data_IF_502529508137
#
_entry.id   IF_502529508137
#
_cell.length_a   1.000
_cell.length_b   1.000
_cell.length_c   1.000
_cell.angle_alpha   90.00
_cell.angle_beta   90.00
_cell.angle_gamma   90.00
#
_symmetry.space_group_name_H-M   'P 1'
#
loop_
_entity.id
_entity.type
_entity.pdbx_description
1 polymer ?
#
# COMPACT_ATOMS: atom_id res chain seq x y z
N UNK A 1 65.98 6.18 9.85
CA UNK A 1 65.07 5.60 10.58
C UNK A 1 63.83 6.65 10.24
N UNK A 2 64.07 7.99 10.71
CA UNK A 2 62.80 8.98 10.51
C UNK A 2 61.95 8.77 9.07
N UNK A 3 62.37 8.18 8.08
CA UNK A 3 61.43 8.16 6.88
C UNK A 3 60.65 7.29 7.48
N UNK A 4 61.59 6.27 7.66
CA UNK A 4 60.12 4.93 8.00
C UNK A 4 59.38 5.79 8.89
N UNK A 5 59.48 5.83 10.08
CA UNK A 5 58.89 6.20 10.94
C UNK A 5 57.20 7.31 10.88
N UNK A 6 57.99 8.25 9.38
CA UNK A 6 56.86 8.90 8.75
C UNK A 6 55.57 8.21 8.22
N UNK A 7 56.46 7.34 7.45
CA UNK A 7 55.76 6.69 6.45
C UNK A 7 54.74 5.76 7.40
N UNK A 8 55.22 5.26 8.57
CA UNK A 8 54.14 4.19 9.53
C UNK A 8 53.15 5.25 10.03
N UNK A 9 53.37 6.54 10.44
CA UNK A 9 52.44 7.50 10.84
C UNK A 9 51.87 7.43 9.74
N UNK A 10 51.87 8.12 8.89
CA UNK A 10 51.01 8.03 7.62
C UNK A 10 50.05 7.23 7.38
N UNK A 11 50.37 5.97 7.41
CA UNK A 11 49.35 5.12 7.38
C UNK A 11 48.45 4.78 8.24
N UNK A 12 48.88 4.84 9.73
CA UNK A 12 47.93 4.36 10.23
C UNK A 12 46.54 5.29 10.28
N UNK A 13 47.67 7.06 10.17
CA UNK A 13 46.33 8.65 10.30
C UNK A 13 45.39 7.72 9.06
N UNK A 14 45.73 7.25 7.96
CA UNK A 14 44.76 7.16 6.45
C UNK A 14 44.18 5.91 7.53
N UNK A 15 44.69 4.64 8.02
CA UNK A 15 43.97 3.68 8.27
C UNK A 15 42.73 4.23 9.50
N UNK A 16 43.11 5.12 9.99
CA UNK A 16 42.41 5.88 11.39
C UNK A 16 41.39 6.42 10.28
N UNK A 17 41.71 7.28 9.36
CA UNK A 17 40.76 8.34 8.67
C UNK A 17 40.01 7.25 7.88
N UNK A 18 39.91 6.11 7.43
CA UNK A 18 38.89 5.40 6.72
C UNK A 18 37.89 4.41 7.39
N UNK A 19 38.69 4.32 8.83
CA UNK A 19 37.84 3.82 9.86
C UNK A 19 36.83 4.51 10.44
N UNK A 20 37.13 6.04 10.51
CA UNK A 20 36.12 6.62 11.47
C UNK A 20 35.03 6.96 10.00
N UNK A 21 35.70 7.36 8.59
CA UNK A 21 34.63 7.37 8.19
C UNK A 21 33.29 6.44 7.60
N UNK A 22 34.11 4.87 8.04
CA UNK A 22 33.24 3.79 7.30
C UNK A 22 32.59 3.70 8.87
N UNK A 23 33.02 4.20 10.02
CA UNK A 23 32.08 4.20 11.16
C UNK A 23 31.09 5.32 11.01
N UNK A 24 30.82 6.44 10.89
CA UNK A 24 30.24 7.68 10.19
C UNK A 24 29.42 7.15 9.11
N UNK A 25 29.58 6.06 8.19
CA UNK A 25 29.08 5.69 7.22
C UNK A 25 27.45 4.49 8.17
N UNK A 26 28.37 3.67 8.75
CA UNK A 26 27.55 2.86 9.24
C UNK A 26 26.41 3.47 10.44
N UNK A 27 27.08 4.73 11.03
CA UNK A 27 26.33 5.20 12.25
C UNK A 27 24.89 6.27 11.79
N UNK A 28 25.19 6.45 10.25
CA UNK A 28 24.52 7.72 9.44
C UNK A 28 23.16 6.62 8.60
N UNK A 29 23.61 4.99 8.66
CA UNK A 29 22.55 4.41 7.93
C UNK A 29 21.70 3.54 8.97
N UNK A 30 22.21 3.42 10.31
CA UNK A 30 21.79 3.22 11.80
C UNK A 30 20.45 4.11 12.27
N UNK A 31 20.97 5.16 12.36
CA UNK A 31 20.57 6.80 12.79
C UNK A 31 19.28 6.71 11.91
N UNK A 32 19.50 6.45 10.83
CA UNK A 32 18.30 6.71 9.50
C UNK A 32 17.61 5.31 9.46
N UNK A 33 18.11 4.37 10.11
CA UNK A 33 16.62 3.14 9.64
C UNK A 33 15.99 3.36 11.61
N UNK A 34 16.61 3.49 12.50
CA UNK A 34 16.16 4.18 13.57
C UNK A 34 14.52 5.35 13.37
N UNK A 35 15.29 6.24 12.87
CA UNK A 35 14.26 7.32 12.50
C UNK A 35 12.97 7.21 11.22
N UNK A 36 13.43 6.19 10.59
CA UNK A 36 12.13 5.95 9.74
C UNK A 36 11.43 4.48 10.49
N UNK A 37 11.61 3.49 11.00
CA UNK A 37 10.84 2.99 12.14
C UNK A 37 9.98 3.35 12.92
N UNK A 38 10.98 4.88 13.52
CA UNK A 38 9.64 5.93 14.45
C UNK A 38 8.49 6.27 13.41
N UNK A 39 9.03 6.71 12.50
CA UNK A 39 8.35 7.51 11.24
C UNK A 39 7.15 5.99 11.13
N UNK A 40 7.67 5.36 10.71
CA UNK A 40 6.71 3.86 9.93
C UNK A 40 5.49 3.77 11.27
N UNK A 41 6.35 3.76 12.36
CA UNK A 41 5.27 3.23 13.66
C UNK A 41 3.98 3.84 14.08
N UNK A 42 4.59 5.42 14.00
CA UNK A 42 3.73 6.67 13.86
C UNK A 42 2.37 6.61 12.55
N UNK A 43 2.94 6.39 11.65
CA UNK A 43 1.71 6.80 10.40
C UNK A 43 1.05 4.71 10.60
N UNK A 44 1.71 4.18 10.87
CA UNK A 44 0.41 3.38 11.24
C UNK A 44 -0.38 3.51 12.59
N UNK A 45 0.38 3.93 13.23
CA UNK A 45 -0.60 4.34 14.37
C UNK A 45 -1.52 5.54 14.44
N UNK A 46 -1.52 6.14 13.12
CA UNK A 46 -2.49 6.93 12.65
C UNK A 46 -3.55 6.08 11.78
N UNK A 47 -2.95 5.39 10.73
CA UNK A 47 -4.09 4.70 9.97
C UNK A 47 -4.77 3.35 10.68
N UNK A 48 -4.46 2.78 11.97
CA UNK A 48 -5.00 1.97 13.18
C UNK A 48 -6.43 2.83 13.64
N UNK A 49 -6.03 4.13 13.98
CA UNK A 49 -6.87 4.99 14.55
C UNK A 49 -8.20 5.06 13.81
N UNK A 50 -7.92 5.73 12.71
CA UNK A 50 -9.45 5.60 11.83
C UNK A 50 -10.50 4.57 11.75
N UNK A 51 -9.72 2.65 11.68
CA UNK A 51 -10.59 1.83 11.19
C UNK A 51 -11.39 1.65 12.64
N UNK A 52 -10.47 1.74 13.99
CA UNK A 52 -10.86 1.60 15.46
C UNK A 52 -12.18 2.66 15.88
N UNK A 53 -11.81 3.79 15.22
CA UNK A 53 -12.56 4.93 15.77
C UNK A 53 -14.41 4.63 15.02
N UNK A 54 -13.97 4.11 13.84
CA UNK A 54 -15.31 3.41 13.08
C UNK A 54 -15.93 2.40 13.48
N UNK A 55 -15.22 1.37 14.27
CA UNK A 55 -15.36 0.07 14.90
C UNK A 55 -16.44 0.61 16.03
N UNK A 56 -15.73 1.44 16.78
CA UNK A 56 -16.18 2.00 18.43
C UNK A 56 -17.62 2.83 18.08
N UNK A 57 -17.81 3.73 17.07
CA UNK A 57 -18.93 4.39 16.89
C UNK A 57 -19.53 3.40 16.21
N UNK A 58 -19.85 2.45 15.39
CA UNK A 58 -20.73 1.32 15.07
C UNK A 58 -21.14 0.76 16.22
N UNK A 59 -20.10 0.05 17.33
CA UNK A 59 -20.38 -0.55 18.34
C UNK A 59 -21.83 0.43 19.01
N UNK A 60 -20.97 1.65 19.55
CA UNK A 60 -22.41 2.94 20.39
C UNK A 60 -23.61 2.93 19.30
N UNK A 61 -23.74 2.55 17.84
CA UNK A 61 -24.80 2.59 17.48
C UNK A 61 -25.50 1.40 18.11
N UNK A 62 -25.01 0.41 18.13
CA UNK A 62 -25.58 -1.14 18.65
C UNK A 62 -25.95 -1.06 20.15
N UNK A 63 -25.02 0.13 20.82
CA UNK A 63 -25.35 -0.07 22.13
C UNK A 63 -26.56 0.64 22.79
N UNK A 64 -27.35 1.69 21.66
CA UNK A 64 -28.35 2.57 22.00
C UNK A 64 -29.87 1.93 22.09
N UNK A 65 -30.18 1.67 23.19
CA UNK A 65 -31.60 1.00 23.26
C UNK A 65 -32.41 2.44 22.61
N UNK A 66 -33.05 3.44 22.30
CA UNK A 66 -33.45 3.70 21.52
C UNK A 66 -33.29 4.03 20.78
N UNK A 67 -32.48 2.96 19.69
CA UNK A 67 -32.13 3.10 17.96
C UNK A 67 -32.75 1.48 17.96
N UNK A 68 -34.07 1.70 16.86
CA UNK A 68 -34.55 0.18 16.64
C UNK A 68 -34.05 -0.12 14.75
N UNK A 69 -32.99 -1.22 15.14
CA UNK A 69 -32.27 -1.08 14.22
C UNK A 69 -32.88 -2.88 13.17
N UNK A 70 -33.64 -2.72 12.18
CA UNK A 70 -33.80 -3.41 11.14
C UNK A 70 -32.53 -4.56 11.55
N UNK A 71 -33.26 -5.88 11.18
CA UNK A 71 -32.21 -7.29 10.75
C UNK A 71 -31.47 -6.75 9.64
N UNK A 72 -31.58 -6.22 8.65
CA UNK A 72 -30.42 -5.74 7.61
C UNK A 72 -29.62 -4.90 7.82
N UNK A 73 -29.50 -3.87 8.57
CA UNK A 73 -29.33 -2.84 9.23
C UNK A 73 -28.18 -3.39 10.29
N UNK A 74 -28.50 -4.35 11.24
CA UNK A 74 -27.46 -4.94 12.13
C UNK A 74 -26.53 -5.40 11.41
N UNK A 75 -26.99 -6.51 10.38
CA UNK A 75 -25.88 -7.50 9.41
C UNK A 75 -25.20 -6.28 8.79
N UNK A 76 -25.24 -4.89 8.14
CA UNK A 76 -24.60 -4.51 7.42
C UNK A 76 -23.53 -3.95 8.55
N UNK A 77 -23.91 -3.19 9.69
CA UNK A 77 -23.20 -2.99 10.49
C UNK A 77 -22.14 -4.29 11.01
N UNK A 78 -22.29 -5.29 11.56
CA UNK A 78 -21.44 -6.30 11.60
C UNK A 78 -20.45 -6.60 10.63
N UNK A 79 -20.87 -6.49 9.81
CA UNK A 79 -20.07 -6.40 8.28
C UNK A 79 -18.94 -5.35 7.94
N UNK A 80 -19.08 -4.32 8.64
CA UNK A 80 -18.66 -3.33 8.12
C UNK A 80 -17.74 -2.97 9.99
N UNK A 81 -18.34 -3.56 10.92
CA UNK A 81 -17.00 -3.70 11.96
C UNK A 81 -16.23 -5.06 11.88
N UNK A 82 -16.41 -5.79 10.85
CA UNK A 82 -15.82 -6.97 10.53
C UNK A 82 -14.36 -6.78 9.82
N UNK A 83 -14.83 -5.84 8.77
CA UNK A 83 -13.74 -5.53 7.76
C UNK A 83 -13.23 -4.41 8.30
N UNK A 84 -13.36 -3.60 9.37
CA UNK A 84 -12.84 -2.51 9.98
C UNK A 84 -11.77 -3.25 10.58
N UNK A 85 -12.28 -4.38 11.59
CA UNK A 85 -11.26 -5.55 12.63
C UNK A 85 -10.27 -6.34 11.42
N UNK A 86 -10.69 -6.52 10.54
CA UNK A 86 -9.82 -7.28 9.14
C UNK A 86 -8.59 -6.29 9.07
N UNK A 87 -9.09 -5.16 8.62
CA UNK A 87 -8.10 -4.13 8.68
C UNK A 87 -6.90 -3.80 9.66
N UNK A 88 -7.20 -3.77 10.52
CA UNK A 88 -6.55 -3.19 12.00
C UNK A 88 -5.91 -4.77 12.33
N UNK A 89 -5.94 -5.64 12.00
CA UNK A 89 -5.05 -6.92 11.75
C UNK A 89 -4.20 -7.06 10.45
N UNK A 90 -4.73 -6.87 9.45
CA UNK A 90 -3.79 -6.23 8.22
C UNK A 90 -2.68 -5.76 8.79
N UNK A 91 -3.09 -4.15 9.16
CA UNK A 91 -1.85 -3.07 9.49
C UNK A 91 -1.23 -3.72 10.86
N UNK A 92 -2.01 -4.09 11.52
CA UNK A 92 -0.79 -4.86 12.99
C UNK A 92 0.09 -5.95 12.30
N UNK A 93 -0.23 -6.96 11.64
CA UNK A 93 0.83 -7.95 10.54
C UNK A 93 1.90 -7.32 9.81
N UNK A 94 1.86 -5.40 9.23
CA UNK A 94 2.50 -5.26 8.88
C UNK A 94 3.75 -4.46 9.72
N UNK A 95 3.16 -3.99 10.77
CA UNK A 95 4.53 -4.06 11.69
C UNK A 95 4.99 -5.21 12.10
N UNK A 96 4.74 -6.28 12.75
CA UNK A 96 5.34 -7.50 13.16
C UNK A 96 6.13 -7.66 11.73
N UNK A 97 5.92 -7.78 10.82
CA UNK A 97 6.55 -8.10 9.24
C UNK A 97 7.65 -6.84 9.36
N UNK A 98 7.50 -5.78 9.57
CA UNK A 98 8.33 -4.41 9.45
C UNK A 98 9.42 -5.19 10.98
N UNK A 99 9.27 -5.98 11.71
CA UNK A 99 10.14 -5.84 13.04
C UNK A 99 10.70 -7.42 13.04
N UNK A 100 10.35 -8.13 12.54
CA UNK A 100 10.88 -9.73 12.34
C UNK A 100 11.69 -9.72 11.03
N UNK A 101 12.22 -8.78 10.20
CA UNK A 101 13.04 -9.07 9.09
C UNK A 101 12.17 -9.90 7.83
N UNK A 102 10.91 -10.12 8.03
CA UNK A 102 10.14 -10.30 6.74
C UNK A 102 9.11 -11.90 6.93
N UNK A 103 9.32 -12.11 8.32
CA UNK A 103 8.65 -13.91 8.87
C UNK A 103 6.95 -12.97 8.81
N UNK A 104 6.18 -12.63 7.74
CA UNK A 104 4.82 -12.65 7.69
C UNK A 104 4.09 -13.71 8.04
N UNK A 105 2.38 -13.59 8.08
CA UNK A 105 1.56 -14.46 8.61
C UNK A 105 1.93 -15.04 6.85
N UNK A 106 1.92 -16.68 6.42
CA UNK A 106 1.32 -17.55 5.50
C UNK A 106 0.46 -16.72 4.45
N UNK A 107 0.69 -17.13 2.90
CA UNK A 107 -0.22 -16.44 2.21
C UNK A 107 -1.71 -17.79 2.33
N UNK A 108 -2.60 -16.65 2.31
CA UNK A 108 -4.09 -17.95 2.35
C UNK A 108 -4.51 -17.69 1.05
N UNK A 109 -4.23 -18.97 0.26
CA UNK A 109 -4.68 -18.75 -0.76
C UNK A 109 -5.77 -19.26 -1.65
N UNK A 110 -6.96 -18.95 -1.97
CA UNK A 110 -8.05 -19.07 -2.48
C UNK A 110 -8.24 -18.85 -3.75
N UNK A 111 -9.29 -19.69 -4.07
CA UNK A 111 -9.82 -19.03 -5.65
C UNK A 111 -10.88 -18.02 -5.79
N UNK A 112 -11.16 -16.95 -6.15
CA UNK A 112 -11.61 -15.83 -6.44
C UNK A 112 -12.31 -15.02 -8.17
N UNK A 113 -12.46 -14.61 -8.07
CA UNK A 113 -12.83 -13.88 -9.18
C UNK A 113 -12.26 -13.14 -9.36
N UNK A 114 -11.42 -12.64 -10.29
CA UNK A 114 -10.98 -10.76 -10.35
C UNK A 114 -11.78 -9.91 -10.70
N UNK A 115 -12.73 -10.21 -11.55
CA UNK A 115 -13.76 -8.87 -11.60
C UNK A 115 -14.79 -8.65 -10.46
N UNK A 116 -15.33 -10.16 -9.90
CA UNK A 116 -16.23 -9.45 -8.61
C UNK A 116 -14.80 -8.34 -7.29
N UNK A 117 -13.49 -9.14 -7.21
CA UNK A 117 -13.09 -8.45 -6.54
C UNK A 117 -13.00 -6.91 -6.97
N UNK A 118 -12.56 -6.64 -7.99
CA UNK A 118 -12.46 -5.16 -8.41
C UNK A 118 -14.21 -4.48 -8.10
N UNK A 119 -14.96 -4.77 -8.43
CA UNK A 119 -16.59 -4.81 -7.99
C UNK A 119 -16.71 -4.41 -6.83
N UNK A 120 -15.70 -5.34 -5.98
CA UNK A 120 -16.54 -5.00 -4.48
C UNK A 120 -15.48 -4.01 -3.76
N UNK A 121 -13.93 -3.67 -4.28
CA UNK A 121 -12.97 -2.53 -4.16
C UNK A 121 -13.99 -1.13 -4.31
N UNK A 122 -14.72 -1.46 -5.57
CA UNK A 122 -15.35 -0.10 -6.44
C UNK A 122 -16.61 0.17 -4.92
N UNK A 123 -17.89 -0.77 -5.03
CA UNK A 123 -18.37 -0.23 -3.78
C UNK A 123 -17.58 0.15 -2.30
N UNK A 124 -16.71 -0.27 -1.61
CA UNK A 124 -16.16 0.16 -0.91
C UNK A 124 -15.40 1.60 -0.67
N UNK A 125 -15.53 1.35 -1.79
CA UNK A 125 -14.69 3.15 -1.89
C UNK A 125 -15.68 4.24 -2.95
N UNK A 126 -17.05 3.90 -2.98
CA UNK A 126 -17.97 4.77 -3.51
C UNK A 126 -18.27 5.86 -2.53
N UNK A 127 -18.63 5.48 -1.10
CA UNK A 127 -18.91 6.63 -0.40
C UNK A 127 -18.27 7.59 -0.15
N UNK A 128 -16.36 7.46 -0.23
CA UNK A 128 -15.79 8.49 -0.15
C UNK A 128 -15.18 9.31 -1.15
N UNK A 129 -16.27 9.30 -2.26
CA UNK A 129 -16.02 9.75 -4.08
C UNK A 129 -16.09 11.52 -3.16
N UNK A 130 -15.47 12.34 -4.22
CA UNK A 130 -15.79 13.75 -4.30
C UNK A 130 -16.81 13.95 -5.29
N UNK A 131 -17.93 14.87 -4.93
CA UNK A 131 -18.44 15.70 -5.80
C UNK A 131 -17.83 15.79 -7.54
N UNK A 132 -18.40 15.07 -8.49
CA UNK A 132 -18.27 15.35 -9.87
C UNK A 132 -16.89 13.98 -10.34
N UNK A 133 -16.92 13.05 -9.40
CA UNK A 133 -15.77 12.20 -9.30
C UNK A 133 -16.30 10.96 -9.71
N UNK A 134 -16.37 10.20 -11.28
CA UNK A 134 -17.01 9.38 -11.19
C UNK A 134 -15.88 7.72 -10.78
N UNK A 135 -16.66 6.58 -10.36
CA UNK A 135 -16.13 5.18 -10.05
C UNK A 135 -16.23 4.49 -11.07
N UNK A 136 -15.74 3.59 -11.85
CA UNK A 136 -16.05 2.71 -12.70
C UNK A 136 -15.19 1.84 -13.11
N UNK A 137 -16.45 0.22 -13.64
CA UNK A 137 -15.06 -0.83 -13.53
C UNK A 137 -15.70 -1.36 -15.22
N UNK A 138 -14.47 -1.60 -15.55
CA UNK A 138 -13.98 -1.82 -16.92
C UNK A 138 -13.51 -3.66 -16.91
N UNK A 139 -14.42 -3.99 -17.29
CA UNK A 139 -14.58 -5.73 -17.65
C UNK A 139 -13.53 -5.93 -18.34
N UNK A 140 -12.45 -7.08 -17.98
CA UNK A 140 -11.37 -7.06 -18.93
C UNK A 140 -11.37 -8.50 -18.99
N UNK A 141 -11.99 -9.49 -17.88
CA UNK A 141 -11.99 -10.43 -18.48
C UNK A 141 -12.99 -11.62 -18.22
N UNK A 142 -13.65 -12.49 -18.32
CA UNK A 142 -15.13 -13.48 -18.92
C UNK A 142 -15.31 -13.84 -17.10
N UNK A 143 -17.08 -13.69 -17.06
CA UNK A 143 -17.58 -13.94 -16.18
C UNK A 143 -16.65 -14.98 -15.13
N UNK A 144 -16.76 -16.20 -16.18
CA UNK A 144 -16.41 -17.53 -15.35
C UNK A 144 -14.52 -17.33 -15.28
N UNK A 145 -14.21 -16.69 -15.12
CA UNK A 145 -12.67 -16.44 -15.16
C UNK A 145 -12.28 -16.52 -13.64
N UNK A 146 -11.37 -17.55 -12.90
CA UNK A 146 -11.05 -17.93 -11.77
C UNK A 146 -9.98 -17.82 -11.51
N UNK A 147 -8.61 -17.51 -10.35
CA UNK A 147 -7.68 -17.54 -10.31
C UNK A 147 -7.83 -17.77 -8.91
N UNK A 148 -6.15 -18.22 -8.25
CA UNK A 148 -5.79 -18.47 -6.82
C UNK A 148 -4.72 -18.13 -6.33
N UNK A 149 -4.90 -17.28 -5.39
CA UNK A 149 -4.19 -16.06 -4.84
C UNK A 149 -4.91 -15.74 -3.68
N UNK A 150 -4.09 -14.96 -3.04
CA UNK A 150 -4.83 -14.33 -1.47
C UNK A 150 -5.69 -12.88 -2.10
N UNK A 151 -6.55 -13.29 -2.10
CA UNK A 151 -8.04 -12.49 -2.52
C UNK A 151 -8.17 -10.91 -1.51
N UNK A 152 -7.46 -11.57 -0.04
CA UNK A 152 -7.77 -10.17 0.57
C UNK A 152 -6.60 -9.15 0.34
N UNK A 153 -4.77 -10.10 0.45
CA UNK A 153 -4.34 -9.35 0.17
C UNK A 153 -4.16 -8.15 -1.05
N UNK A 154 -4.30 -8.79 -2.26
CA UNK A 154 -5.25 -8.15 -3.10
C UNK A 154 -6.01 -7.01 -3.07
N UNK A 155 -7.68 -7.33 -2.43
CA UNK A 155 -8.21 -6.22 -1.88
C UNK A 155 -7.50 -5.04 -1.18
N UNK A 156 -6.70 -5.70 -0.48
CA UNK A 156 -6.53 -4.12 0.63
C UNK A 156 -5.32 -3.37 -0.91
N UNK A 157 -4.50 -3.80 -1.42
CA UNK A 157 -3.45 -3.33 -2.59
C UNK A 157 -4.82 -2.03 -3.05
N UNK A 158 -5.42 -3.54 -3.72
CA UNK A 158 -6.39 -2.35 -5.23
C UNK A 158 -7.02 -1.39 -4.45
N UNK A 159 -7.29 -1.25 -3.01
CA UNK A 159 -8.23 -0.43 -2.23
C UNK A 159 -7.92 0.55 -2.16
N UNK A 160 -5.53 0.36 -1.55
CA UNK A 160 -4.88 1.71 -1.46
C UNK A 160 -4.97 1.93 -2.99
N UNK A 161 -4.77 1.35 -4.21
CA UNK A 161 -4.34 2.39 -4.94
C UNK A 161 -5.77 2.94 -5.82
N UNK A 162 -7.02 2.41 -5.52
CA UNK A 162 -8.15 2.90 -5.97
C UNK A 162 -8.20 4.93 -5.00
N UNK A 163 -8.45 4.06 -3.45
CA UNK A 163 -8.04 5.52 -2.51
C UNK A 163 -7.11 6.97 -3.25
N UNK A 164 -5.92 6.32 -3.67
CA UNK A 164 -5.31 7.34 -4.30
C UNK A 164 -5.55 7.86 -5.39
N UNK A 165 -6.13 6.79 -6.13
CA UNK A 165 -6.66 7.76 -7.59
C UNK A 165 -7.53 9.13 -7.04
N UNK A 166 -8.66 8.43 -6.49
CA UNK A 166 -9.87 9.67 -6.01
C UNK A 166 -9.07 10.89 -4.83
N UNK A 167 -8.38 10.58 -4.20
CA UNK A 167 -7.69 11.52 -3.54
C UNK A 167 -7.23 12.55 -4.56
N UNK A 168 -6.52 11.98 -5.26
CA UNK A 168 -5.97 13.28 -6.77
C UNK A 168 -6.48 13.58 -7.82
N UNK A 169 -8.28 12.61 -7.68
CA UNK A 169 -8.88 13.21 -9.01
C UNK A 169 -9.70 14.34 -8.55
N UNK A 170 -9.71 15.47 -8.60
CA UNK A 170 -10.82 16.59 -8.42
C UNK A 170 -12.37 16.12 -9.18
N UNK A 171 -12.29 16.48 -10.33
CA UNK A 171 -13.09 16.02 -11.31
C UNK A 171 -12.74 14.94 -12.53
N UNK A 172 -13.92 14.02 -12.81
CA UNK A 172 -13.74 13.34 -14.10
C UNK A 172 -13.42 11.75 -13.47
N UNK A 173 -12.66 11.04 -13.81
CA UNK A 173 -13.32 9.59 -13.72
C UNK A 173 -12.13 9.06 -12.82
N UNK A 174 -12.29 8.22 -12.13
CA UNK A 174 -11.35 7.08 -11.79
C UNK A 174 -11.75 5.38 -12.48
N UNK A 175 -11.24 4.44 -13.07
CA UNK A 175 -11.80 3.37 -13.70
C UNK A 175 -10.77 2.42 -13.38
N UNK A 176 -11.27 1.43 -12.93
CA UNK A 176 -10.48 0.05 -11.73
C UNK A 176 -10.55 -1.45 -13.36
N UNK A 177 -9.50 -1.88 -13.61
CA UNK A 177 -9.83 -3.22 -14.18
C UNK A 177 -8.96 -4.27 -13.96
N UNK A 178 -9.34 -5.33 -14.91
CA UNK A 178 -7.92 -6.34 -14.69
C UNK A 178 -7.57 -6.89 -16.17
N UNK A 179 -6.61 -7.43 -16.46
CA UNK A 179 -6.49 -8.38 -17.55
C UNK A 179 -5.27 -9.36 -17.16
N UNK A 180 -5.35 -10.48 -17.69
CA UNK A 180 -4.76 -11.92 -17.39
C UNK A 180 -3.86 -12.25 -18.94
N UNK A 181 -2.00 -12.26 -18.49
CA UNK A 181 -2.00 -12.93 -19.91
C UNK A 181 -1.82 -14.02 -19.51
N UNK A 182 -2.28 -14.91 -20.40
CA UNK A 182 -2.53 -16.94 -19.89
C UNK A 182 -1.10 -17.24 -20.20
N UNK A 183 -0.51 -16.64 -21.30
CA UNK A 183 1.28 -17.07 -21.29
C UNK A 183 1.94 -17.00 -20.57
N UNK A 184 1.97 -15.77 -19.67
CA UNK A 184 2.77 -15.23 -18.43
C UNK A 184 2.75 -16.26 -16.88
N UNK A 185 1.46 -16.31 -17.29
CA UNK A 185 0.43 -16.54 -15.82
C UNK A 185 0.15 -15.49 -14.84
N UNK A 186 0.16 -14.01 -15.34
CA UNK A 186 0.70 -12.79 -15.12
C UNK A 186 -0.58 -12.07 -14.69
N UNK A 187 -1.49 -12.58 -13.41
CA UNK A 187 -2.70 -11.37 -13.51
C UNK A 187 -2.43 -9.76 -12.83
N UNK A 188 -2.76 -8.85 -13.92
CA UNK A 188 -2.64 -7.69 -13.62
C UNK A 188 -3.82 -6.28 -13.10
N UNK A 189 -4.08 -5.98 -11.97
CA UNK A 189 -4.96 -4.89 -11.94
C UNK A 189 -4.06 -3.96 -11.96
N UNK A 190 -5.53 -2.69 -13.04
CA UNK A 190 -4.68 -1.56 -13.29
C UNK A 190 -6.27 -0.06 -12.67
N UNK A 191 -5.51 0.69 -12.11
CA UNK A 191 -6.18 1.63 -11.73
C UNK A 191 -5.96 3.31 -12.57
N UNK A 192 -6.90 3.96 -13.21
CA UNK A 192 -6.70 4.54 -14.12
C UNK A 192 -7.10 6.09 -13.78
N UNK A 193 -6.96 7.04 -13.50
CA UNK A 193 -7.42 8.13 -13.05
C UNK A 193 -7.32 9.13 -14.06
N UNK A 194 -8.37 10.16 -14.08
CA UNK A 194 -8.24 11.68 -15.08
C UNK A 194 -7.77 12.77 -14.53
N UNK A 195 -6.92 12.87 -13.03
CA UNK A 195 -6.42 13.21 -12.40
C UNK A 195 -5.22 14.51 -12.51
N UNK A 196 -4.89 15.47 -11.58
CA UNK A 196 -3.38 16.06 -11.72
C UNK A 196 -2.02 14.87 -12.78
N UNK A 197 -2.20 13.58 -12.48
CA UNK A 197 -1.22 13.02 -12.96
C UNK A 197 -0.22 13.14 -11.90
N UNK A 198 1.09 12.24 -11.98
CA UNK A 198 2.10 11.86 -11.22
C UNK A 198 3.22 12.64 -11.74
N UNK A 199 4.03 13.62 -10.97
CA UNK A 199 5.19 14.61 -11.70
C UNK A 199 6.66 13.65 -12.04
N UNK A 200 6.86 13.32 -12.88
CA UNK A 200 8.34 12.68 -13.36
C UNK A 200 9.35 12.44 -12.11
N UNK A 201 9.59 13.35 -11.47
CA UNK A 201 10.70 13.59 -10.02
C UNK A 201 10.13 13.06 -9.06
N UNK A 202 8.69 12.46 -9.18
CA UNK A 202 8.20 11.71 -7.71
C UNK A 202 7.84 10.65 -8.44
N UNK A 203 7.75 10.03 -9.56
CA UNK A 203 7.34 8.63 -9.99
C UNK A 203 8.48 7.92 -9.53
N UNK A 204 9.63 7.97 -8.99
CA UNK A 204 10.65 7.16 -8.63
C UNK A 204 11.14 6.90 -7.54
N UNK A 205 9.79 7.72 -6.41
CA UNK A 205 10.07 7.51 -4.82
C UNK A 205 8.38 7.34 -4.33
N UNK A 206 7.64 7.13 -5.28
CA UNK A 206 5.96 7.34 -5.51
C UNK A 206 5.35 5.81 -4.34
N UNK A 207 6.87 5.00 -4.19
CA UNK A 207 6.63 3.73 -3.57
C UNK A 207 7.57 3.83 -2.25
N UNK A 208 8.44 4.41 -2.49
CA UNK A 208 9.67 4.38 -1.00
C UNK A 208 8.75 5.70 -0.64
N UNK A 209 8.60 5.32 0.48
CA UNK A 209 7.54 6.99 1.47
C UNK A 209 9.16 7.37 2.13
N UNK A 210 10.14 6.60 2.32
CA UNK A 210 11.47 6.76 3.19
C UNK A 210 12.16 7.79 2.03
N UNK A 211 11.89 8.38 1.53
CA UNK A 211 12.37 8.94 0.00
C UNK A 211 11.66 10.39 -0.10
N UNK A 212 10.44 10.33 0.29
CA UNK A 212 9.75 11.49 -0.09
C UNK A 212 9.78 12.91 0.55
N UNK A 213 8.98 13.67 -0.17
CA UNK A 213 9.73 15.07 -0.15
C UNK A 213 8.93 15.43 1.18
N UNK A 214 9.41 16.01 2.07
CA UNK A 214 8.54 16.88 3.06
C UNK A 214 7.13 17.41 3.14
N UNK A 215 7.11 17.68 1.75
CA UNK A 215 5.89 18.81 1.17
C UNK A 215 4.52 17.34 0.92
N UNK A 216 4.56 15.93 0.53
CA UNK A 216 3.79 15.43 -0.13
C UNK A 216 2.89 14.66 0.82
N UNK A 217 1.87 15.01 0.85
CA UNK A 217 0.53 13.99 1.50
C UNK A 217 1.09 13.05 2.10
N UNK A 218 1.42 12.50 3.16
CA UNK A 218 1.79 11.71 4.42
C UNK A 218 1.05 10.55 4.21
N UNK A 219 -0.13 10.35 3.97
CA UNK A 219 -0.90 9.22 3.82
C UNK A 219 -1.15 8.55 2.49
N UNK A 220 -0.87 9.35 1.38
CA UNK A 220 -1.00 8.67 0.16
C UNK A 220 0.10 7.76 -0.22
N UNK A 221 1.03 8.88 0.05
CA UNK A 221 2.48 7.75 0.13
C UNK A 221 2.89 6.67 0.99
N UNK A 222 2.45 6.85 2.24
CA UNK A 222 2.52 5.54 2.85
C UNK A 222 1.55 4.45 2.20
N UNK A 223 0.25 4.78 1.95
CA UNK A 223 -0.55 3.65 1.44
C UNK A 223 -0.03 2.98 0.36
N UNK A 224 0.93 4.00 -0.33
CA UNK A 224 1.61 3.40 -1.84
C UNK A 224 2.61 2.58 -1.34
N UNK A 225 3.48 2.41 -0.31
CA UNK A 225 4.47 2.10 0.08
C UNK A 225 4.04 0.78 1.03
N UNK A 226 2.73 0.64 1.36
CA UNK A 226 2.29 -0.61 2.07
C UNK A 226 1.79 -1.43 0.81
N UNK A 227 1.27 -0.70 -0.03
CA UNK A 227 0.66 -1.67 -1.73
C UNK A 227 1.61 -2.24 -2.30
N UNK A 228 2.45 -1.46 -2.20
CA UNK A 228 3.88 -2.19 -2.87
C UNK A 228 4.55 -3.32 -2.00
N UNK A 229 4.77 -3.19 -0.66
CA UNK A 229 5.03 -4.41 0.41
C UNK A 229 4.45 -5.27 0.13
N UNK A 230 3.01 -5.43 -0.35
CA UNK A 230 2.28 -6.57 -0.09
C UNK A 230 1.71 -7.13 -1.42
N UNK A 231 2.02 -6.50 -1.80
CA UNK A 231 2.33 -6.53 -3.73
C UNK A 231 3.45 -7.56 -3.66
N UNK A 232 4.85 -7.36 -3.21
CA UNK A 232 5.71 -7.96 -3.06
C UNK A 232 6.21 -9.42 -2.66
N UNK A 233 4.81 -9.38 -0.99
CA UNK A 233 4.47 -10.94 -0.26
C UNK A 233 4.15 -11.35 -1.41
N UNK A 234 3.12 -11.55 -2.54
CA UNK A 234 2.87 -12.44 -3.86
C UNK A 234 3.59 -12.77 -5.04
N UNK A 235 4.59 -12.15 -4.56
CA UNK A 235 5.63 -12.28 -5.76
C UNK A 235 5.31 -10.92 -6.85
N UNK A 236 4.64 -10.11 -6.90
CA UNK A 236 4.13 -9.18 -7.91
C UNK A 236 4.70 -7.90 -7.52
N UNK A 237 4.30 -6.83 -8.13
CA UNK A 237 4.82 -5.34 -8.24
C UNK A 237 3.72 -4.55 -8.60
N UNK A 238 4.11 -3.22 -8.22
CA UNK A 238 3.27 -2.12 -8.78
C UNK A 238 3.96 -1.11 -9.44
N UNK A 239 3.42 -0.58 -10.64
CA UNK A 239 4.09 0.57 -11.18
C UNK A 239 3.28 1.45 -11.82
N UNK A 240 3.61 2.77 -12.23
CA UNK A 240 3.07 3.89 -12.74
C UNK A 240 3.23 3.06 -14.42
N UNK A 241 2.35 3.50 -15.42
CA UNK A 241 2.30 3.47 -16.92
C UNK A 241 2.40 4.74 -17.32
N UNK A 242 3.88 4.79 -17.56
CA UNK A 242 4.37 5.92 -18.27
C UNK A 242 3.59 6.42 -19.87
N UNK A 243 2.92 5.69 -20.48
CA UNK A 243 2.55 5.56 -21.55
C UNK A 243 0.60 6.36 -21.62
N UNK A 244 0.33 6.09 -20.05
CA UNK A 244 -0.96 7.02 -19.94
C UNK A 244 -0.75 8.31 -19.46
N UNK A 245 -1.33 9.60 -20.67
CA UNK A 245 -1.21 10.83 -20.72
C UNK A 245 -2.45 11.54 -20.48
N UNK A 246 -3.80 10.89 -19.39
CA UNK A 246 -4.96 11.45 -19.13
C UNK A 246 -4.91 11.74 -17.64
N UNK A 247 -4.11 11.22 -16.84
CA UNK A 247 -4.04 11.74 -15.65
C UNK A 247 -2.89 10.50 -14.96
N UNK A 248 -3.02 9.54 -13.92
CA UNK A 248 -2.07 8.40 -14.22
C UNK A 248 -2.72 7.35 -14.08
N UNK A 249 -2.17 6.50 -14.34
CA UNK A 249 -2.23 4.52 -14.84
C UNK A 249 -1.90 4.27 -13.71
N UNK A 250 -1.70 3.48 -12.78
CA UNK A 250 -1.25 2.17 -11.59
C UNK A 250 -1.61 1.26 -12.23
N UNK A 251 -0.83 -0.55 -12.53
CA UNK A 251 -0.73 -1.39 -12.58
C UNK A 251 -0.13 -2.33 -11.30
N UNK A 252 -1.12 -3.32 -10.67
CA UNK A 252 -0.67 -4.36 -10.13
C UNK A 252 -0.87 -5.18 -10.81
N UNK A 253 0.86 -6.11 -10.59
CA UNK A 253 0.69 -7.01 -11.44
C UNK A 253 1.01 -8.20 -10.57
N UNK A 254 0.66 -9.73 -10.52
CA UNK A 254 0.86 -11.08 -9.62
C UNK A 254 0.97 -12.20 -10.63
N UNK A 255 2.14 -12.91 -9.93
CA UNK A 255 1.77 -14.46 -10.39
C UNK A 255 0.74 -14.87 -9.98
N UNK A 256 0.23 -15.69 -10.85
CA UNK A 256 -1.23 -16.42 -10.73
C UNK A 256 -1.42 -17.86 -11.04
N UNK A 257 -2.33 -19.01 -9.90
CA UNK A 257 -2.36 -20.36 -10.47
C UNK A 257 -3.97 -20.47 -11.30
N UNK A 258 -3.94 -20.85 -12.23
CA UNK A 258 -5.37 -21.81 -12.40
C UNK A 258 -6.16 -22.93 -11.95
#
# INVERSE_FOLDING_TARGET
MLVILVIVLAIICFCLLFYIKRMQAIQKVSVKSDCMKTAFIKALAREIRTPLHSVSGLAEVIAKDDLYLSKGEKKSIATQIRYNADLIATLLEEVTFFSTHGEGREIQTERFSPNLLCQRCIDANFANLKEGVKLSFRRGLSEDFFVTSDARIIELVLSKLVRAACIFTEKGEVRVGCSCDNSSHLLTFYVEDTGVGIPEDRRNHLFNWFDAPDEAPIDTEFDLSIAQRLAGRLGGYIRVDDRYQKGTRMEFTIPVHF
#
